data_IF_758715815171
#
_entry.id   IF_758715815171
#
_cell.length_a   1.000
_cell.length_b   1.000
_cell.length_c   1.000
_cell.angle_alpha   90.00
_cell.angle_beta   90.00
_cell.angle_gamma   90.00
#
_symmetry.space_group_name_H-M   'P 1'
#
loop_
_entity.id
_entity.type
_entity.pdbx_description
1 polymer ?
#
# COMPACT_ATOMS: atom_id res chain seq x y z
N UNK A 1 5.62 -4.06 16.73
CA UNK A 1 4.55 -3.37 15.63
C UNK A 1 5.07 -3.03 14.68
N UNK A 2 4.34 -3.23 13.29
CA UNK A 2 4.68 -3.10 11.78
C UNK A 2 4.01 -1.71 11.67
N UNK A 3 4.97 -0.85 10.97
CA UNK A 3 4.97 0.00 10.31
C UNK A 3 4.31 -0.06 9.31
N UNK A 4 3.40 0.03 8.19
CA UNK A 4 3.11 -0.46 6.79
C UNK A 4 3.11 1.41 5.78
N UNK A 5 3.86 1.48 4.82
CA UNK A 5 3.69 2.43 4.27
C UNK A 5 2.80 1.73 3.07
N UNK A 6 2.16 2.49 2.81
CA UNK A 6 1.25 2.20 1.64
C UNK A 6 0.50 3.21 0.77
N UNK A 7 0.20 2.77 -0.55
CA UNK A 7 -0.47 3.46 -1.43
C UNK A 7 -1.72 3.04 -2.29
N UNK A 8 -3.21 3.27 -2.11
CA UNK A 8 -4.19 2.95 -2.34
C UNK A 8 -4.45 2.52 -3.92
N UNK A 9 -3.49 3.61 -4.89
CA UNK A 9 -3.41 3.31 -6.25
C UNK A 9 -2.07 2.11 -6.70
N UNK A 10 -1.42 1.38 -5.89
CA UNK A 10 -0.45 0.20 -5.75
C UNK A 10 -1.12 -1.01 -5.69
N UNK A 11 -1.35 -1.59 -6.96
CA UNK A 11 -1.39 -3.08 -6.98
C UNK A 11 -1.76 -3.83 -6.18
N UNK A 12 0.18 -4.17 -5.54
CA UNK A 12 1.25 -4.88 -4.79
C UNK A 12 0.63 -4.40 -3.51
N UNK A 13 0.25 -3.20 -2.94
CA UNK A 13 -0.14 -2.65 -1.28
C UNK A 13 -1.54 -3.40 -1.27
N UNK A 14 -2.36 -3.77 -2.74
CA UNK A 14 -3.85 -4.17 -2.25
C UNK A 14 -3.62 -5.90 -2.38
N UNK A 15 -2.51 -6.43 -3.11
CA UNK A 15 -2.40 -8.10 -2.91
C UNK A 15 -1.11 -8.39 -1.21
N UNK A 16 -0.97 -7.05 -0.64
CA UNK A 16 -0.02 -7.36 0.65
C UNK A 16 -1.11 -7.43 1.73
N UNK A 17 -2.32 -6.19 1.63
CA UNK A 17 -3.25 -6.39 3.22
C UNK A 17 -4.16 -7.47 3.35
N UNK A 18 -4.40 -8.56 2.79
CA UNK A 18 -4.63 -9.92 3.34
C UNK A 18 -3.45 -10.24 4.35
N UNK A 19 -2.27 -10.61 3.70
CA UNK A 19 -1.10 -11.31 4.07
C UNK A 19 -0.69 -10.89 5.21
N UNK A 20 -0.72 -9.12 5.32
CA UNK A 20 0.13 -8.57 6.64
C UNK A 20 -0.91 -8.57 7.67
N UNK A 21 -2.42 -8.15 7.38
CA UNK A 21 -3.64 -7.99 8.65
C UNK A 21 -3.59 -9.94 9.44
N UNK A 22 -2.81 -10.94 8.31
CA UNK A 22 -2.79 -12.28 8.67
C UNK A 22 -1.78 -12.53 9.35
N UNK A 23 -0.22 -11.86 9.17
CA UNK A 23 0.87 -11.47 10.05
C UNK A 23 0.98 -10.90 11.17
N UNK A 24 -0.14 -10.14 11.44
CA UNK A 24 -0.30 -9.05 12.26
C UNK A 24 -1.15 -9.95 13.44
N UNK A 25 -2.26 -10.43 13.36
CA UNK A 25 -3.55 -11.38 13.90
C UNK A 25 -2.56 -12.57 13.88
N UNK A 26 -1.69 -13.23 13.84
CA UNK A 26 -0.87 -14.40 13.99
C UNK A 26 0.14 -14.34 15.03
N UNK A 27 1.01 -13.25 15.11
CA UNK A 27 2.11 -12.62 15.76
C UNK A 27 1.48 -11.54 16.90
N UNK A 28 0.41 -11.27 17.27
CA UNK A 28 -0.81 -9.93 17.74
C UNK A 28 0.52 -8.76 18.35
N UNK A 29 0.82 -8.59 16.99
CA UNK A 29 1.50 -7.58 16.44
C UNK A 29 0.54 -6.11 15.86
N UNK A 30 0.23 -5.43 16.31
CA UNK A 30 -0.63 -4.31 15.88
C UNK A 30 0.39 -3.06 14.38
N UNK A 31 -0.97 -3.32 13.61
CA UNK A 31 0.10 -2.63 12.20
C UNK A 31 -0.23 -0.93 12.55
N UNK A 32 0.29 0.06 12.57
CA UNK A 32 0.62 1.22 11.82
C UNK A 32 0.73 1.51 10.96
N UNK A 33 -0.57 1.97 10.12
CA UNK A 33 -0.46 2.24 8.49
C UNK A 33 -0.33 3.80 8.36
N UNK A 34 0.68 3.86 7.02
CA UNK A 34 1.02 5.40 6.93
C UNK A 34 1.12 5.49 5.65
N UNK A 35 0.46 6.71 5.25
CA UNK A 35 0.66 7.21 3.68
C UNK A 35 1.98 6.62 2.97
N UNK A 36 2.07 6.52 1.98
CA UNK A 36 2.89 7.01 0.76
C UNK A 36 2.55 6.90 -0.44
N UNK A 37 2.80 7.81 -1.00
CA UNK A 37 2.71 8.33 -2.73
C UNK A 37 3.63 7.35 -3.09
N UNK A 38 3.44 6.43 -4.01
CA UNK A 38 4.31 5.61 -5.05
C UNK A 38 4.52 6.43 -6.04
N UNK A 39 5.78 6.41 -6.54
CA UNK A 39 6.12 7.04 -8.06
C UNK A 39 6.02 6.08 -8.76
N UNK A 40 4.82 6.06 -10.01
CA UNK A 40 4.66 4.94 -11.04
C UNK A 40 5.81 5.69 -11.86
N UNK A 41 6.42 4.06 -11.96
CA UNK A 41 7.65 3.76 -13.29
C UNK A 41 6.42 4.22 -14.60
N UNK A 42 6.74 5.29 -15.38
CA UNK A 42 5.93 5.75 -16.71
C UNK A 42 6.33 4.66 -17.35
N UNK A 43 5.48 3.69 -17.87
CA UNK A 43 5.34 2.98 -19.02
C UNK A 43 6.16 3.76 -20.35
N UNK A 44 6.92 3.54 -20.22
CA UNK A 44 7.77 4.45 -21.49
C UNK A 44 7.23 4.15 -23.11
N UNK A 45 6.59 5.08 -23.75
CA UNK A 45 6.09 4.72 -24.76
C UNK A 45 7.20 3.92 -25.48
N UNK A 46 6.77 3.44 -26.44
CA UNK A 46 7.56 2.60 -27.19
C UNK A 46 7.67 3.68 -28.58
N UNK A 47 9.14 4.11 -28.77
CA UNK A 47 9.79 5.17 -29.94
C UNK A 47 10.39 4.08 -30.40
N UNK A 48 10.55 4.92 -31.75
CA UNK A 48 10.82 3.79 -33.08
C UNK A 48 12.37 4.07 -33.51
N UNK A 49 13.34 4.46 -31.96
CA UNK A 49 14.46 4.14 -31.48
C UNK A 49 14.81 4.42 -30.24
N UNK A 50 14.60 3.21 -29.26
CA UNK A 50 14.79 3.10 -27.82
C UNK A 50 15.93 3.33 -27.63
N UNK A 51 16.35 4.39 -26.22
CA UNK A 51 17.46 3.44 -26.11
C UNK A 51 17.64 2.13 -25.02
N UNK A 52 19.11 1.07 -25.27
CA UNK A 52 18.57 0.00 -24.33
C UNK A 52 18.33 0.26 -23.00
N UNK A 53 18.47 1.51 -21.97
CA UNK A 53 17.83 2.24 -20.91
C UNK A 53 16.17 2.09 -21.28
N UNK A 54 15.32 2.28 -21.75
CA UNK A 54 14.08 3.03 -22.03
C UNK A 54 13.64 1.48 -22.27
N UNK A 55 14.09 0.68 -22.92
CA UNK A 55 13.52 -0.78 -23.47
C UNK A 55 13.71 -1.47 -21.63
N UNK A 56 14.69 -1.66 -21.55
CA UNK A 56 14.93 -2.16 -19.98
C UNK A 56 14.00 -2.19 -19.02
N UNK A 57 13.64 -0.32 -18.79
CA UNK A 57 12.42 0.14 -18.00
C UNK A 57 11.49 -0.37 -18.61
N UNK A 58 10.30 -0.37 -19.82
CA UNK A 58 9.98 -0.85 -20.37
C UNK A 58 9.50 -2.59 -20.27
N UNK A 59 10.67 -3.21 -20.57
CA UNK A 59 10.29 -4.34 -19.78
C UNK A 59 10.29 -5.39 -18.75
N UNK A 60 10.94 -4.28 -17.93
CA UNK A 60 10.96 -4.74 -16.21
C UNK A 60 9.11 -4.35 -15.68
N UNK A 61 8.72 -2.95 -15.71
CA UNK A 61 7.24 -2.44 -15.60
C UNK A 61 6.49 -3.69 -16.12
N UNK A 62 6.40 -3.78 -17.73
CA UNK A 62 5.51 -4.60 -18.37
C UNK A 62 5.84 -6.41 -17.33
N UNK A 63 7.00 -6.83 -17.07
CA UNK A 63 7.38 -7.75 -16.04
C UNK A 63 6.17 -7.78 -14.87
N UNK A 64 6.58 -6.82 -14.10
CA UNK A 64 6.32 -6.60 -12.86
C UNK A 64 4.73 -6.68 -12.91
N UNK A 65 4.17 -5.98 -13.92
CA UNK A 65 2.62 -5.82 -14.45
C UNK A 65 2.19 -7.37 -14.48
N UNK A 66 2.77 -7.94 -15.27
CA UNK A 66 2.34 -9.27 -15.83
C UNK A 66 2.37 -10.01 -14.53
N UNK A 67 3.32 -9.78 -13.08
CA UNK A 67 3.72 -10.85 -12.25
C UNK A 67 2.18 -10.32 -11.03
N UNK A 68 1.89 -9.31 -11.16
CA UNK A 68 0.79 -8.31 -10.05
C UNK A 68 -0.28 -8.88 -10.69
N UNK A 69 -0.63 -9.22 -11.84
CA UNK A 69 -1.98 -9.74 -12.43
C UNK A 69 -1.99 -11.31 -12.16
N UNK A 70 -0.73 -11.97 -12.51
CA UNK A 70 -0.29 -13.35 -12.07
C UNK A 70 -1.37 -13.30 -10.83
N UNK A 71 -0.88 -13.08 -9.69
CA UNK A 71 -0.96 -13.13 -8.31
C UNK A 71 -2.21 -12.90 -7.55
N UNK A 72 -3.13 -11.82 -8.10
CA UNK A 72 -4.10 -11.61 -7.90
C UNK A 72 -5.53 -12.85 -9.06
N UNK A 73 -5.13 -12.76 -10.08
CA UNK A 73 -5.42 -14.09 -10.79
C UNK A 73 -5.19 -15.62 -9.65
N UNK A 74 -4.46 -15.73 -8.82
CA UNK A 74 -3.97 -17.04 -8.38
C UNK A 74 -4.83 -16.92 -7.02
N UNK A 75 -5.81 -15.55 -6.45
CA UNK A 75 -6.49 -15.70 -5.62
C UNK A 75 -7.55 -14.98 -6.00
N UNK A 76 -8.22 -15.55 -7.42
CA UNK A 76 -9.62 -15.35 -8.45
C UNK A 76 -10.48 -13.71 -8.03
N UNK A 77 -9.53 -12.97 -8.06
CA UNK A 77 -9.72 -11.15 -8.15
C UNK A 77 -9.54 -11.20 -9.68
N UNK A 78 -10.68 -10.65 -10.14
CA UNK A 78 -10.49 -10.12 -11.08
C UNK A 78 -10.38 -8.15 -11.27
N UNK A 79 -9.08 -7.74 -11.96
CA UNK A 79 -8.48 -6.39 -11.13
C UNK A 79 -9.20 -5.81 -12.47
N UNK A 80 -9.12 -5.06 -12.61
CA UNK A 80 -9.33 -3.27 -13.35
C UNK A 80 -7.67 -2.67 -12.95
N UNK A 81 -6.66 -2.81 -13.99
CA UNK A 81 -5.36 -2.02 -13.90
C UNK A 81 -5.35 -0.57 -14.15
N UNK A 82 -6.69 0.03 -15.15
CA UNK A 82 -7.14 0.84 -15.23
C UNK A 82 -6.95 1.79 -13.78
N UNK A 83 -7.23 1.25 -12.67
CA UNK A 83 -7.41 2.10 -11.46
C UNK A 83 -6.05 2.68 -10.54
N UNK A 84 -4.94 1.65 -11.04
CA UNK A 84 -3.82 1.86 -10.46
C UNK A 84 -3.41 3.46 -10.72
N UNK A 85 -3.81 4.35 -11.93
CA UNK A 85 -3.78 5.79 -12.64
C UNK A 85 -4.76 6.73 -12.06
N UNK A 86 -5.36 6.50 -10.82
CA UNK A 86 -6.49 7.43 -10.00
C UNK A 86 -5.26 7.65 -9.02
N UNK A 87 -5.53 9.20 -9.13
CA UNK A 87 -4.77 9.82 -7.65
C UNK A 87 -5.79 9.05 -6.60
N UNK A 88 -5.18 9.02 -5.34
CA UNK A 88 -5.61 9.04 -4.15
C UNK A 88 -5.11 9.54 -2.65
N UNK A 89 -4.68 10.37 -3.40
CA UNK A 89 -3.93 11.84 -2.50
C UNK A 89 -5.45 11.81 -1.41
N UNK A 90 -6.32 12.16 -1.71
CA UNK A 90 -7.28 12.65 -0.64
C UNK A 90 -7.55 11.66 0.37
N UNK A 91 -7.88 10.15 -0.30
CA UNK A 91 -7.93 9.22 0.50
C UNK A 91 -6.80 8.87 2.00
N UNK A 92 -5.45 9.03 1.36
CA UNK A 92 -4.29 8.97 1.58
C UNK A 92 -4.06 10.31 3.02
N UNK A 93 -4.15 11.37 2.79
CA UNK A 93 -4.23 12.14 3.47
C UNK A 93 -5.68 12.24 4.52
N UNK A 94 -7.01 11.83 4.12
CA UNK A 94 -7.58 11.00 5.20
C UNK A 94 -7.29 9.84 6.07
N UNK A 95 -6.37 8.62 5.37
CA UNK A 95 -5.99 7.51 6.35
C UNK A 95 -5.28 8.64 7.69
N UNK A 96 -3.94 8.99 7.25
CA UNK A 96 -2.89 9.88 7.91
C UNK A 96 -4.18 10.78 9.29
N UNK A 97 -4.90 11.53 8.81
CA UNK A 97 -6.25 12.14 9.85
C UNK A 97 -6.94 11.15 10.82
N UNK A 98 -7.01 10.04 10.56
CA UNK A 98 -7.57 8.79 11.42
C UNK A 98 -6.87 8.32 12.78
N UNK A 99 -7.28 8.69 13.81
CA UNK A 99 -6.76 7.38 15.23
C UNK A 99 -7.29 6.00 15.62
N UNK A 100 -6.46 5.56 16.04
CA UNK A 100 -6.53 3.98 16.45
C UNK A 100 -6.52 3.14 15.04
N UNK A 101 -6.71 2.11 15.49
CA UNK A 101 -6.26 0.85 14.79
C UNK A 101 -7.22 1.03 13.33
N UNK A 102 -6.46 1.65 12.23
CA UNK A 102 -7.19 1.60 10.74
C UNK A 102 -7.45 0.64 9.92
N UNK A 103 -6.62 -0.67 10.44
CA UNK A 103 -6.92 -1.71 9.83
C UNK A 103 -7.98 -1.74 8.67
N UNK A 104 -9.09 -2.09 9.77
CA UNK A 104 -10.22 -2.13 8.96
C UNK A 104 -10.80 -1.32 7.95
N UNK A 105 -10.98 0.12 8.13
CA UNK A 105 -10.96 0.75 7.13
C UNK A 105 -9.67 1.11 5.97
N UNK A 106 -8.67 0.64 5.72
CA UNK A 106 -7.28 0.16 5.46
C UNK A 106 -8.29 -1.25 4.11
N UNK A 107 -7.97 -1.91 4.75
CA UNK A 107 -8.81 -3.09 3.87
C UNK A 107 -9.82 -2.80 3.00
N UNK A 108 -11.28 -2.14 3.74
CA UNK A 108 -12.16 -1.79 3.01
C UNK A 108 -12.01 -0.59 2.40
N UNK A 109 -11.36 0.00 2.28
CA UNK A 109 -10.86 1.01 1.02
C UNK A 109 -10.04 0.67 0.21
N UNK A 110 -9.40 -0.05 0.57
CA UNK A 110 -8.64 -1.17 -0.90
C UNK A 110 -9.54 -2.08 -1.53
N UNK A 111 -10.74 -2.78 -0.88
CA UNK A 111 -12.07 -3.47 -1.54
C UNK A 111 -12.70 -2.45 -2.24
N UNK A 112 -12.87 -1.45 -2.00
CA UNK A 112 -14.13 -0.26 -2.62
C UNK A 112 -13.12 0.42 -3.63
N UNK A 113 -11.88 0.13 -3.77
CA UNK A 113 -10.89 0.74 -4.57
C UNK A 113 -10.88 0.15 -6.30
N UNK A 114 -10.48 -1.30 -5.59
CA UNK A 114 -9.84 -2.45 -6.46
C UNK A 114 -10.72 -3.25 -6.84
N UNK A 115 -11.72 -3.60 -6.42
CA UNK A 115 -12.84 -4.41 -6.50
C UNK A 115 -14.44 -3.59 -6.82
N UNK A 116 -14.71 -2.96 -5.63
CA UNK A 116 -16.16 -2.22 -6.32
C UNK A 116 -16.20 -0.84 -7.13
N UNK A 117 -14.69 -0.67 -7.76
CA UNK A 117 -14.31 0.66 -8.47
C UNK A 117 -14.50 2.13 -7.45
N UNK A 118 -15.41 2.17 -6.16
CA UNK A 118 -15.75 3.28 -5.54
C UNK A 118 -14.69 4.17 -5.87
N UNK A 119 -15.21 5.54 -6.03
CA UNK A 119 -14.27 6.61 -5.88
C UNK A 119 -14.26 7.07 -4.09
N UNK A 120 -12.48 6.50 -4.12
CA UNK A 120 -12.14 6.61 -2.76
C UNK A 120 -11.68 8.01 -2.31
N UNK A 121 -11.92 8.65 -3.04
CA UNK A 121 -11.65 10.21 -2.98
C UNK A 121 -12.59 11.41 -2.43
N UNK A 122 -13.75 10.53 -2.69
CA UNK A 122 -15.23 11.38 -2.45
C UNK A 122 -15.09 11.16 -0.45
N UNK A 123 -15.21 12.72 0.00
CA UNK A 123 -15.45 12.66 1.20
C UNK A 123 -16.81 12.06 1.95
N UNK A 124 -18.06 11.59 1.44
CA UNK A 124 -19.09 11.09 1.66
C UNK A 124 -18.72 9.47 1.78
N UNK A 125 -17.54 9.21 0.94
CA UNK A 125 -17.18 7.20 0.71
C UNK A 125 -16.12 7.80 2.49
N UNK A 126 -15.12 8.33 2.66
CA UNK A 126 -14.87 8.56 3.33
C UNK A 126 -15.14 8.50 5.18
N UNK A 127 -16.29 9.39 4.91
CA UNK A 127 -16.98 9.94 6.39
C UNK A 127 -17.65 8.40 6.71
N UNK A 128 -18.66 7.63 5.87
CA UNK A 128 -19.16 6.46 5.87
C UNK A 128 -18.32 5.34 6.69
N UNK A 129 -17.22 5.36 5.52
CA UNK A 129 -16.06 3.93 6.10
C UNK A 129 -15.84 4.43 7.44
N UNK A 130 -15.21 5.67 7.85
CA UNK A 130 -14.56 5.87 8.78
C UNK A 130 -15.46 5.87 10.43
N UNK A 131 -16.89 6.03 9.94
CA UNK A 131 -18.18 5.89 10.95
C UNK A 131 -18.63 4.47 11.46
N UNK A 132 -18.39 3.80 10.08
CA UNK A 132 -18.62 2.04 9.70
C UNK A 132 -17.28 1.47 11.05
N UNK A 133 -16.35 1.60 10.94
CA UNK A 133 -14.90 1.47 11.41
C UNK A 133 -14.73 2.24 13.01
N UNK A 134 -15.98 2.73 13.74
CA UNK A 134 -15.75 3.20 14.74
C UNK A 134 -14.64 4.31 15.41
N UNK A 135 -13.87 4.80 14.10
CA UNK A 135 -12.39 5.30 13.91
C UNK A 135 -13.22 7.05 14.07
N UNK A 136 -12.34 7.73 14.26
CA UNK A 136 -12.12 9.42 14.70
C UNK A 136 -11.24 10.15 13.59
N UNK A 137 -11.55 10.70 12.89
CA UNK A 137 -10.70 11.99 11.96
C UNK A 137 -10.79 13.50 13.08
N UNK A 138 -9.18 13.04 13.70
CA UNK A 138 -8.31 14.33 14.27
C UNK A 138 -7.89 15.25 13.71
N UNK A 139 -7.24 14.93 12.58
CA UNK A 139 -6.39 16.28 11.59
C UNK A 139 -7.51 16.12 10.41
N UNK A 140 -7.57 17.33 9.66
CA UNK A 140 -8.49 17.53 8.69
C UNK A 140 -7.24 18.03 7.60
N UNK A 141 -6.35 18.68 7.63
CA UNK A 141 -5.39 19.21 7.48
C UNK A 141 -4.08 18.25 7.40
N UNK A 142 -3.80 17.64 6.42
CA UNK A 142 -2.49 16.49 6.80
C UNK A 142 -1.09 16.73 5.57
N UNK A 143 -0.30 17.40 5.61
CA UNK A 143 1.07 17.40 5.00
C UNK A 143 1.63 15.71 4.97
N UNK A 144 1.38 15.49 3.65
CA UNK A 144 1.74 14.29 2.68
C UNK A 144 3.03 14.66 2.57
N UNK A 145 3.76 15.14 2.18
CA UNK A 145 4.96 15.47 1.89
C UNK A 145 5.81 15.51 3.01
N UNK A 146 5.38 16.01 4.11
CA UNK A 146 6.11 15.77 5.54
C UNK A 146 6.58 14.64 6.01
N UNK A 147 5.21 13.68 5.42
CA UNK A 147 5.10 12.02 5.67
C UNK A 147 6.03 11.33 5.09
N UNK A 148 6.01 11.66 4.15
CA UNK A 148 6.91 11.02 2.79
C UNK A 148 8.73 11.42 3.22
N UNK A 149 9.01 12.61 3.11
CA UNK A 149 10.14 13.01 3.51
C UNK A 149 11.05 12.22 4.86
N UNK A 150 10.00 11.85 5.91
CA UNK A 150 10.73 11.07 6.91
C UNK A 150 10.52 9.88 6.70
N UNK A 151 10.00 9.08 5.88
CA UNK A 151 10.38 8.04 5.51
C UNK A 151 11.23 7.78 4.36
N UNK A 152 11.64 8.90 3.21
CA UNK A 152 12.35 8.35 2.37
C UNK A 152 14.13 8.89 3.36
N UNK A 153 13.63 9.80 4.27
CA UNK A 153 15.33 9.47 5.23
C UNK A 153 15.49 8.24 5.83
N UNK A 154 14.36 7.57 6.22
CA UNK A 154 14.60 6.28 6.37
C UNK A 154 14.99 5.39 5.33
N UNK A 155 15.02 5.34 3.99
CA UNK A 155 15.82 4.67 3.16
C UNK A 155 14.30 4.39 2.49
N UNK A 156 13.19 4.59 2.44
CA UNK A 156 12.06 3.91 1.50
C UNK A 156 11.62 4.95 0.83
N UNK A 157 11.56 4.28 -0.67
CA UNK A 157 11.43 4.42 -2.01
C UNK A 157 10.21 3.80 -2.69
N UNK A 158 9.39 3.23 -1.89
CA UNK A 158 8.11 2.99 -3.05
C UNK A 158 7.30 1.82 -1.70
N UNK A 159 6.34 1.84 -2.24
CA UNK A 159 5.09 1.10 -2.07
C UNK A 159 4.44 -0.44 -2.25
N UNK A 160 3.92 -1.63 -1.24
CA UNK A 160 4.26 -1.70 -0.21
C UNK A 160 5.57 -2.15 0.71
N UNK A 161 6.16 -1.35 1.45
CA UNK A 161 7.32 -1.20 2.63
C UNK A 161 6.53 -1.31 3.84
N UNK A 162 7.26 -2.34 5.32
CA UNK A 162 7.20 -2.23 6.20
C UNK A 162 8.21 -2.58 7.15
N UNK A 163 8.01 -1.57 8.06
CA UNK A 163 9.19 -1.59 9.54
C UNK A 163 8.81 -2.15 10.72
N UNK A 164 9.92 -3.07 11.13
CA UNK A 164 9.87 -3.90 12.17
C UNK A 164 10.91 -3.89 13.25
N UNK A 165 11.26 -3.08 14.25
CA UNK A 165 12.19 -3.20 14.60
C UNK A 165 13.41 -2.38 14.50
N UNK A 166 13.03 -1.44 13.41
CA UNK A 166 14.17 -0.64 12.42
C UNK A 166 14.89 -1.10 11.61
N UNK A 167 14.45 -2.01 11.13
CA UNK A 167 14.47 -3.22 9.99
C UNK A 167 13.33 -2.96 8.56
N UNK A 168 13.78 -2.81 7.40
CA UNK A 168 12.91 -2.28 6.24
C UNK A 168 12.54 -3.19 5.77
N UNK A 169 11.55 -3.94 5.37
CA UNK A 169 10.76 -5.08 4.01
C UNK A 169 10.49 -4.54 3.15
N UNK A 170 10.81 -4.58 1.65
CA UNK A 170 10.38 -3.73 0.18
C UNK A 170 9.60 -4.98 -0.32
N UNK A 171 8.31 -5.18 0.00
CA UNK A 171 7.28 -5.77 -0.72
C UNK A 171 6.51 -6.79 0.10
N UNK A 172 5.98 -7.82 -0.60
CA UNK A 172 4.90 -8.32 0.45
C UNK A 172 5.77 -9.97 0.11
N UNK A 173 6.57 -9.76 -0.77
CA UNK A 173 7.49 -11.35 -1.16
C UNK A 173 8.53 -11.69 1.00
N UNK A 174 8.63 -10.27 1.76
CA UNK A 174 9.40 -10.41 2.59
C UNK A 174 8.48 -11.07 4.02
N UNK A 175 6.93 -11.08 3.86
CA UNK A 175 6.43 -11.75 5.06
C UNK A 175 6.51 -12.79 5.95
N UNK A 176 7.28 -13.72 4.57
CA UNK A 176 7.56 -15.16 5.86
C UNK A 176 9.05 -14.44 6.77
N UNK A 177 9.65 -13.89 5.76
CA UNK A 177 11.12 -13.36 7.14
C UNK A 177 10.27 -12.39 8.01
N UNK A 178 9.26 -11.43 8.02
CA UNK A 178 9.08 -10.48 9.27
C UNK A 178 8.41 -11.46 10.16
N UNK A 179 7.38 -12.39 9.32
CA UNK A 179 7.46 -13.65 10.51
C UNK A 179 7.96 -14.09 11.32
N UNK A 180 9.49 -14.54 10.89
CA UNK A 180 10.20 -15.31 11.58
C UNK A 180 10.90 -14.24 12.90
N UNK A 181 11.25 -12.99 12.42
CA UNK A 181 11.59 -12.08 13.08
C UNK A 181 10.66 -11.65 14.14
N UNK A 182 8.81 -11.74 14.35
CA UNK A 182 8.22 -11.51 15.04
C UNK A 182 7.80 -12.16 15.87
N UNK A 183 8.35 -13.99 15.51
CA UNK A 183 8.10 -15.13 16.27
C UNK A 183 9.40 -15.08 17.45
N UNK A 184 10.58 -14.69 16.65
CA UNK A 184 11.91 -15.00 17.63
C UNK A 184 12.08 -13.44 18.34
N UNK A 185 11.58 -12.33 18.15
CA UNK A 185 10.93 -11.15 19.52
C UNK A 185 10.37 -11.40 20.41
N UNK A 186 9.35 -12.85 20.76
CA UNK A 186 8.40 -12.65 21.72
C UNK A 186 9.16 -14.00 22.57
N UNK A 187 10.28 -14.29 22.05
CA UNK A 187 10.94 -15.21 23.34
C UNK A 187 12.38 -14.26 24.30
N UNK A 188 12.22 -13.36 23.55
CA UNK A 188 13.89 -12.54 24.64
C UNK A 188 13.10 -11.47 25.67
#
# INVERSE_FOLDING_TARGET
MITAYIDFKSLDCFLAISPILKLADDCETPVSWQPYRSKERALPTQVASESVTQTHHRVRAESERRLQQHYARLRGLDIDLSRGQIDTSAALGWLAGLKGDTSSFVSRLFTAHWIDHTDINDPTVLEALTANCGLTRLRSNVDLDSIERQAEDKGLFDAPTFFIEGQMFMGRAHIPLMRQLLADGGDR
#
